data_IF_419829794535
#
_entry.id   IF_419829794535
#
_cell.length_a   1.000
_cell.length_b   1.000
_cell.length_c   1.000
_cell.angle_alpha   90.00
_cell.angle_beta   90.00
_cell.angle_gamma   90.00
#
_symmetry.space_group_name_H-M   'P 1'
#
loop_
_entity.id
_entity.type
_entity.pdbx_description
1 polymer ?
#
# COMPACT_ATOMS: atom_id res chain seq x y z
N UNK A 1 0.37 6.67 17.75
CA UNK A 1 0.01 7.11 16.33
C UNK A 1 1.47 7.70 15.95
N UNK A 2 1.89 7.15 15.26
CA UNK A 2 3.27 6.99 14.58
C UNK A 2 2.98 8.37 12.81
N UNK A 3 2.38 9.55 13.04
CA UNK A 3 2.30 10.60 11.89
C UNK A 3 3.77 10.52 11.65
N UNK A 4 4.34 10.45 10.21
CA UNK A 4 4.96 10.79 9.62
C UNK A 4 5.64 11.93 9.76
N UNK A 5 6.95 12.47 10.01
CA UNK A 5 7.53 13.71 10.45
C UNK A 5 7.73 14.29 9.17
N UNK A 6 8.07 14.15 7.97
CA UNK A 6 7.87 14.78 6.65
C UNK A 6 6.71 15.08 5.88
N UNK A 7 6.28 16.11 4.79
CA UNK A 7 5.47 16.67 4.62
C UNK A 7 5.08 15.70 3.30
N UNK A 8 5.87 15.01 2.77
CA UNK A 8 6.18 14.37 1.91
C UNK A 8 5.53 12.83 1.95
N UNK A 9 5.92 12.04 3.13
CA UNK A 9 5.07 11.05 4.20
C UNK A 9 4.02 11.05 4.45
N UNK A 10 3.59 12.37 4.93
CA UNK A 10 2.42 12.60 5.51
C UNK A 10 1.17 12.64 4.39
N UNK A 11 1.73 12.60 2.94
CA UNK A 11 0.39 13.10 1.97
C UNK A 11 0.32 11.67 1.33
N UNK A 12 1.17 10.63 1.64
CA UNK A 12 0.81 9.28 1.20
C UNK A 12 0.55 8.65 2.66
N UNK A 13 0.64 8.92 3.65
CA UNK A 13 0.26 8.55 5.07
C UNK A 13 -0.93 8.75 5.27
N UNK A 14 -1.99 9.64 4.64
CA UNK A 14 -3.48 10.14 5.27
C UNK A 14 -3.44 9.40 3.46
N UNK A 15 -3.52 10.15 2.14
CA UNK A 15 -3.97 9.18 1.26
C UNK A 15 -4.18 7.55 1.18
N UNK A 16 -3.26 6.52 2.15
CA UNK A 16 -3.22 5.57 2.59
C UNK A 16 -4.28 5.18 3.29
N UNK A 17 -4.90 5.67 4.40
CA UNK A 17 -5.73 5.93 5.10
C UNK A 17 -7.55 5.95 4.69
N UNK A 18 -7.06 6.96 4.02
CA UNK A 18 -8.54 7.75 3.54
C UNK A 18 -9.10 6.44 2.51
N UNK A 19 -7.88 5.93 1.46
CA UNK A 19 -8.08 4.87 0.38
C UNK A 19 -8.59 3.59 0.78
N UNK A 20 -8.22 3.77 2.20
CA UNK A 20 -8.71 2.42 2.77
C UNK A 20 -10.03 2.65 3.66
N UNK A 21 -10.34 3.20 3.89
CA UNK A 21 -11.95 3.74 4.61
C UNK A 21 -12.60 3.52 3.02
N UNK A 22 -12.57 4.15 2.22
CA UNK A 22 -12.80 4.32 0.64
C UNK A 22 -13.45 2.35 0.25
N UNK A 23 -12.14 2.11 0.39
CA UNK A 23 -12.36 0.84 0.16
C UNK A 23 -13.12 -0.44 1.00
N UNK A 24 -13.09 -0.24 2.61
CA UNK A 24 -13.93 -0.78 3.21
C UNK A 24 -15.78 -0.17 3.30
N UNK A 25 -15.85 0.76 2.30
CA UNK A 25 -17.20 1.59 2.47
C UNK A 25 -17.75 0.11 1.40
N UNK A 26 -17.03 0.35 -0.23
CA UNK A 26 -16.92 0.19 -1.43
C UNK A 26 -17.27 -2.11 -1.07
N UNK A 27 -16.97 -2.60 -0.46
CA UNK A 27 -16.62 -3.55 0.30
C UNK A 27 -18.01 -4.04 0.92
N UNK A 28 -18.23 -3.12 1.72
CA UNK A 28 -19.56 -2.83 2.43
C UNK A 28 -21.39 -3.10 1.67
N UNK A 29 -20.79 -2.61 0.99
CA UNK A 29 -22.15 -2.11 -0.46
C UNK A 29 -21.86 -3.42 -1.54
N UNK A 30 -21.21 -4.32 -1.19
CA UNK A 30 -20.60 -5.51 -2.38
C UNK A 30 -20.28 -5.36 -3.56
N UNK A 31 -19.67 -4.13 -3.41
CA UNK A 31 -18.63 -3.74 -4.93
C UNK A 31 -17.43 -4.40 -4.71
N UNK A 32 -17.22 -5.59 -4.91
CA UNK A 32 -15.76 -6.57 -4.33
C UNK A 32 -14.82 -5.78 -4.99
N UNK A 33 -14.79 -5.98 -6.69
CA UNK A 33 -14.13 -6.00 -7.63
C UNK A 33 -13.48 -4.15 -7.34
N UNK A 34 -14.19 -3.60 -7.05
CA UNK A 34 -14.20 -1.77 -6.88
C UNK A 34 -13.17 -1.53 -5.22
N UNK A 35 -13.81 -2.69 -4.42
CA UNK A 35 -13.15 -2.73 -3.13
C UNK A 35 -11.62 -3.14 -3.61
N UNK A 36 -11.84 -4.18 -3.78
CA UNK A 36 -10.14 -4.70 -3.96
C UNK A 36 -9.46 -3.85 -4.66
N UNK A 37 -9.79 -3.06 -6.11
CA UNK A 37 -9.03 -2.24 -7.03
C UNK A 37 -8.70 -1.27 -5.37
N UNK A 38 -9.66 -0.56 -5.25
CA UNK A 38 -9.26 0.71 -4.42
C UNK A 38 -8.46 0.32 -3.20
N UNK A 39 -8.15 -0.78 -2.83
CA UNK A 39 -7.89 -1.18 -1.65
C UNK A 39 -6.29 -1.73 -1.38
N UNK A 40 -5.60 -1.95 -2.80
CA UNK A 40 -4.06 -1.78 -2.90
C UNK A 40 -3.76 -0.39 -2.83
N UNK A 41 -4.54 0.83 -3.55
CA UNK A 41 -3.98 1.72 -3.33
C UNK A 41 -3.44 2.41 -1.94
N UNK A 42 -4.29 2.26 -1.11
CA UNK A 42 -3.44 1.96 0.76
C UNK A 42 -2.05 1.30 0.76
N UNK A 43 -1.81 0.35 0.17
CA UNK A 43 -0.55 -1.02 0.26
C UNK A 43 0.17 0.32 0.02
N UNK A 44 0.13 0.74 -1.59
CA UNK A 44 0.78 1.36 -2.15
C UNK A 44 1.37 2.87 -1.43
N UNK A 45 0.29 3.00 -1.40
CA UNK A 45 0.61 4.45 -0.33
C UNK A 45 1.47 4.60 0.99
N UNK A 46 1.03 3.61 2.10
CA UNK A 46 1.75 3.43 3.04
C UNK A 46 3.18 2.59 2.60
N UNK A 47 3.47 2.24 2.33
CA UNK A 47 4.92 2.16 1.45
C UNK A 47 5.12 2.70 1.43
N UNK A 48 5.08 3.92 0.22
CA UNK A 48 5.32 4.89 -0.33
C UNK A 48 5.85 6.22 0.87
N UNK A 49 5.29 6.18 1.53
CA UNK A 49 5.20 7.12 3.32
C UNK A 49 6.06 6.74 4.01
N UNK A 50 6.62 4.92 4.59
CA UNK A 50 7.38 3.93 4.92
C UNK A 50 8.66 4.49 4.22
N UNK A 51 8.68 4.14 2.72
CA UNK A 51 10.49 4.37 2.15
C UNK A 51 10.49 6.05 2.27
N UNK A 52 9.91 6.67 2.30
CA UNK A 52 10.25 8.16 2.77
C UNK A 52 10.33 8.66 4.12
N UNK A 53 9.84 7.75 4.80
CA UNK A 53 9.89 7.95 6.72
C UNK A 53 11.50 7.76 6.65
N UNK A 54 11.99 6.45 6.43
CA UNK A 54 13.59 5.84 6.36
C UNK A 54 14.62 6.98 5.68
N UNK A 55 14.28 7.40 4.40
CA UNK A 55 15.32 7.98 3.61
C UNK A 55 15.88 9.83 4.68
N UNK A 56 16.90 9.95 4.84
CA UNK A 56 17.42 11.33 5.20
C UNK A 56 16.36 12.39 4.10
N UNK A 57 16.52 13.50 4.32
CA UNK A 57 15.65 15.23 4.25
C UNK A 57 16.16 15.06 3.00
N UNK A 58 17.64 15.23 2.51
CA UNK A 58 17.98 15.36 1.65
C UNK A 58 18.18 14.35 0.12
N UNK A 59 17.76 13.23 0.42
CA UNK A 59 17.36 12.04 -0.44
C UNK A 59 15.65 12.03 -0.97
N UNK A 60 15.00 12.73 -0.07
CA UNK A 60 13.74 12.52 -0.54
C UNK A 60 13.20 12.71 -2.15
N UNK A 61 13.75 13.61 -2.37
CA UNK A 61 13.34 14.37 -3.89
C UNK A 61 13.74 13.87 -4.99
N UNK A 62 14.93 13.00 -4.25
CA UNK A 62 15.66 11.67 -5.82
C UNK A 62 14.45 10.54 -5.66
N UNK A 63 13.69 10.19 -4.06
CA UNK A 63 13.00 9.10 -4.00
C UNK A 63 11.35 9.49 -4.79
N UNK A 64 11.31 10.38 -4.16
CA UNK A 64 9.57 10.84 -5.04
C UNK A 64 9.57 10.86 -6.45
N UNK A 65 10.73 11.38 -7.02
CA UNK A 65 10.81 11.23 -8.74
C UNK A 65 11.04 9.33 -8.96
N UNK A 66 11.37 8.72 -7.97
CA UNK A 66 10.90 7.09 -8.61
C UNK A 66 9.77 6.72 -8.78
N UNK A 67 8.73 7.90 -7.72
CA UNK A 67 7.78 7.36 -7.06
C UNK A 67 6.64 8.03 -8.88
N UNK A 68 7.20 7.68 -10.44
CA UNK A 68 6.73 8.39 -11.21
C UNK A 68 6.52 6.61 -12.31
N UNK A 69 5.75 6.88 -12.80
CA UNK A 69 5.72 5.59 -14.11
C UNK A 69 5.00 4.27 -13.37
N UNK A 70 4.37 3.25 -14.49
CA UNK A 70 3.71 1.83 -13.93
C UNK A 70 4.31 1.22 -12.92
N UNK A 71 6.00 1.11 -12.93
CA UNK A 71 6.77 0.93 -11.57
C UNK A 71 6.07 1.11 -10.37
N UNK A 72 5.85 2.30 -10.21
CA UNK A 72 5.79 2.66 -9.00
C UNK A 72 4.29 2.47 -8.11
N UNK A 73 3.29 1.40 -8.76
CA UNK A 73 2.34 0.77 -8.60
C UNK A 73 2.53 -0.55 -8.11
N UNK A 74 3.51 -1.04 -8.62
CA UNK A 74 3.89 -2.60 -8.45
C UNK A 74 4.78 -2.76 -6.77
N UNK A 75 4.22 -3.43 -5.99
CA UNK A 75 4.42 -3.79 -4.49
C UNK A 75 5.98 -4.38 -4.22
N UNK A 76 5.94 -5.46 -5.17
CA UNK A 76 7.32 -6.24 -5.28
C UNK A 76 8.63 -4.71 -5.21
N UNK A 77 8.01 -3.98 -6.21
CA UNK A 77 9.10 -2.63 -6.16
C UNK A 77 9.38 -1.95 -5.45
N UNK A 78 8.12 -1.66 -4.58
CA UNK A 78 8.17 -0.91 -3.78
C UNK A 78 8.38 -1.23 -2.33
N UNK A 79 8.91 -2.62 -2.13
CA UNK A 79 9.32 -3.47 -1.13
C UNK A 79 10.39 -3.58 -1.38
N UNK A 80 11.30 -3.76 -2.69
CA UNK A 80 12.51 -3.85 -2.74
C UNK A 80 13.24 -2.10 -2.58
N UNK A 81 12.13 -0.93 -2.64
CA UNK A 81 12.85 0.08 -2.57
C UNK A 81 13.10 0.48 -0.92
N UNK A 82 12.26 -0.08 -0.23
CA UNK A 82 12.33 -0.11 1.15
C UNK A 82 13.30 -0.73 1.73
N UNK A 83 14.24 -2.04 1.51
CA UNK A 83 14.51 -2.60 1.81
C UNK A 83 15.92 -2.04 1.29
N UNK A 84 16.23 -1.60 0.25
CA UNK A 84 17.33 -1.06 -0.25
C UNK A 84 17.89 0.47 0.41
N UNK A 85 16.62 1.07 0.76
CA UNK A 85 16.57 2.50 1.53
C UNK A 85 16.37 2.07 3.12
N UNK A 86 17.53 1.13 3.61
CA UNK A 86 17.72 0.96 4.61
C UNK A 86 16.58 0.39 5.77
N UNK A 87 15.49 -0.07 5.18
CA UNK A 87 14.29 -0.35 5.75
C UNK A 87 14.58 -1.86 6.26
N UNK A 88 14.09 -2.16 7.93
CA UNK A 88 14.06 -3.70 8.16
C UNK A 88 13.28 -4.47 7.34
N UNK A 89 13.85 -5.78 7.98
CA UNK A 89 13.09 -6.94 6.83
C UNK A 89 11.70 -7.32 7.68
N UNK A 90 11.11 -7.23 6.67
CA UNK A 90 9.57 -8.32 6.67
C UNK A 90 9.31 -9.09 7.63
N UNK A 91 8.82 -9.36 8.81
CA UNK A 91 8.30 -10.52 9.05
C UNK A 91 7.77 -11.52 8.67
N UNK A 92 8.12 -12.80 8.78
CA UNK A 92 7.06 -13.71 8.20
C UNK A 92 5.92 -13.29 8.18
N UNK A 93 4.84 -13.04 8.77
CA UNK A 93 3.54 -12.55 9.03
C UNK A 93 2.96 -11.71 7.99
N UNK A 94 4.00 -10.59 7.93
CA UNK A 94 3.62 -9.66 6.53
C UNK A 94 4.33 -9.75 5.31
N UNK A 95 5.08 -10.99 5.41
CA UNK A 95 5.39 -11.38 3.93
C UNK A 95 4.18 -12.34 3.01
N UNK A 96 3.50 -13.19 4.18
CA UNK A 96 2.37 -13.89 3.76
C UNK A 96 1.32 -12.82 3.45
N UNK A 97 1.13 -11.82 3.98
CA UNK A 97 0.33 -10.52 3.51
C UNK A 97 0.55 -10.30 2.16
N UNK A 98 1.52 -9.82 1.83
CA UNK A 98 2.06 -9.30 0.50
C UNK A 98 2.04 -10.40 -0.46
N UNK A 99 1.47 -11.83 0.07
CA UNK A 99 1.21 -12.74 -0.94
C UNK A 99 0.20 -12.80 -1.44
N UNK A 100 -0.67 -12.42 -0.29
CA UNK A 100 -2.20 -12.47 -0.25
C UNK A 100 -2.96 -11.67 -1.49
N UNK A 101 -2.03 -10.47 -1.56
CA UNK A 101 -2.48 -9.62 -2.50
C UNK A 101 -1.77 -9.20 -3.95
N UNK A 102 -0.66 -9.54 -3.77
CA UNK A 102 0.15 -9.62 -5.09
C UNK A 102 -0.49 -9.37 -6.43
N UNK A 103 -1.36 -10.40 -6.73
CA UNK A 103 -2.06 -10.27 -8.33
C UNK A 103 -2.72 -8.85 -8.40
N UNK A 104 -2.95 -8.24 -7.50
CA UNK A 104 -3.13 -6.57 -7.54
C UNK A 104 -2.38 -6.07 -8.26
N UNK A 105 -3.13 -5.09 -9.44
CA UNK A 105 -3.21 -4.34 -10.22
C UNK A 105 -3.90 -3.52 -10.55
N UNK A 106 -3.08 -2.07 -11.15
CA UNK A 106 -3.84 -1.01 -11.68
C UNK A 106 -4.52 -1.10 -13.11
N UNK A 107 -4.77 -1.90 -13.50
CA UNK A 107 -5.13 -2.85 -14.97
C UNK A 107 -6.86 -3.57 -14.41
N UNK A 108 -7.06 -4.26 -12.98
CA UNK A 108 -8.39 -4.19 -12.49
C UNK A 108 -9.24 -3.28 -12.55
N UNK A 109 -8.82 -1.91 -12.81
CA UNK A 109 -9.78 -0.94 -13.56
C UNK A 109 -10.71 -1.73 -15.12
N UNK A 110 -10.26 -2.28 -15.44
CA UNK A 110 -10.33 -2.66 -16.71
C UNK A 110 -11.30 -4.36 -16.85
N UNK A 111 -11.24 -5.06 -16.03
CA UNK A 111 -11.43 -6.38 -15.22
C UNK A 111 -13.30 -6.11 -14.96
N UNK A 112 -13.56 -7.01 -16.35
CA UNK A 112 -14.76 -7.41 -16.13
C UNK A 112 -15.32 -8.45 -15.51
N UNK A 113 -14.65 -8.98 -14.91
CA UNK A 113 -14.75 -10.08 -14.24
C UNK A 113 -14.76 -9.28 -12.30
N UNK A 114 -15.72 -10.02 -11.80
CA UNK A 114 -16.15 -9.81 -10.58
C UNK A 114 -14.88 -10.80 -9.71
N UNK A 115 -14.44 -10.18 -8.25
CA UNK A 115 -13.62 -10.95 -7.57
C UNK A 115 -14.88 -11.16 -6.59
N UNK A 116 -14.40 -12.63 -6.27
CA UNK A 116 -15.14 -13.47 -5.37
C UNK A 116 -15.41 -12.60 -3.93
N UNK A 117 -16.33 -13.07 -3.18
CA UNK A 117 -16.38 -11.40 -1.87
C UNK A 117 -15.56 -12.11 -0.90
N UNK A 118 -15.38 -13.79 -0.23
CA UNK A 118 -14.68 -14.08 0.07
C UNK A 118 -12.73 -13.36 -0.21
N UNK A 119 -12.86 -13.70 -1.38
CA UNK A 119 -11.03 -12.93 -1.60
C UNK A 119 -11.06 -11.57 -1.37
N UNK A 120 -12.16 -10.82 -1.82
CA UNK A 120 -11.88 -9.41 -1.40
C UNK A 120 -11.81 -9.19 -0.01
N UNK A 121 -12.56 -10.22 1.29
CA UNK A 121 -12.25 -10.28 2.41
C UNK A 121 -11.10 -10.32 2.76
N UNK A 122 -10.36 -11.38 2.52
CA UNK A 122 -9.39 -11.64 2.30
C UNK A 122 -8.11 -10.82 2.04
N UNK A 123 -8.57 -10.08 0.78
CA UNK A 123 -7.53 -8.80 0.60
C UNK A 123 -7.49 -7.92 1.58
N UNK A 124 -8.72 -7.33 1.64
CA UNK A 124 -8.94 -6.28 2.36
C UNK A 124 -8.37 -6.12 3.97
N UNK A 125 -8.39 -7.59 4.88
CA UNK A 125 -7.86 -7.95 6.04
C UNK A 125 -6.22 -7.66 5.75
N UNK A 126 -5.69 -8.37 4.99
CA UNK A 126 -4.14 -8.45 4.37
C UNK A 126 -3.88 -6.82 3.90
N UNK A 127 -4.36 -5.91 3.44
CA UNK A 127 -4.03 -4.93 3.40
C UNK A 127 -4.41 -3.88 4.97
N UNK A 128 -5.32 -4.12 5.65
CA UNK A 128 -4.98 -3.31 6.66
C UNK A 128 -3.85 -4.17 7.65
N UNK A 129 -3.48 -5.42 7.56
CA UNK A 129 -2.16 -5.92 7.97
C UNK A 129 -1.53 -5.30 7.95
N UNK A 130 -1.11 -4.91 6.59
CA UNK A 130 0.52 -4.84 6.65
C UNK A 130 0.59 -2.74 6.75
N UNK A 131 -0.59 -2.21 6.50
CA UNK A 131 -1.26 -0.85 6.93
C UNK A 131 -0.62 -0.46 8.14
N UNK A 132 -1.42 -1.76 9.13
CA UNK A 132 -0.86 -1.74 10.81
C UNK A 132 0.59 -2.25 11.14
N UNK A 133 1.17 -2.62 10.47
CA UNK A 133 2.72 -3.21 10.12
C UNK A 133 3.49 -1.83 9.99
N UNK A 134 2.97 -1.03 8.52
CA UNK A 134 3.71 0.10 8.39
C UNK A 134 3.50 1.21 9.33
N UNK A 135 2.51 1.44 9.79
CA UNK A 135 1.84 2.49 10.60
C UNK A 135 2.76 1.99 12.42
N UNK A 136 3.34 0.98 12.38
CA UNK A 136 3.90 0.82 13.62
C UNK A 136 5.34 1.08 13.62
N UNK A 137 5.89 1.61 12.08
CA UNK A 137 7.18 2.23 11.91
C UNK A 137 7.64 3.27 11.49
N UNK A 138 6.08 4.08 11.19
CA UNK A 138 6.53 5.73 11.25
C UNK A 138 6.19 6.30 12.31
#
# INVERSE_FOLDING_TARGET
>A
MGVPASSEARKFYRCAYMRFEEAQVLLKASYTTGGVYLAGYPIECILKSLILATVPANARLGILKSFRGSKAHEFDWLRDQYLLNGGPRFTKEVTKHFTLVNDWSTDLRYSPRGVVEEDAVEFLNSADAIIRWANGRL
#
